data_IF_968494881907
#
_entry.id   IF_968494881907
#
_cell.length_a   1.000
_cell.length_b   1.000
_cell.length_c   1.000
_cell.angle_alpha   90.00
_cell.angle_beta   90.00
_cell.angle_gamma   90.00
#
_symmetry.space_group_name_H-M   'P 1'
#
loop_
_entity.id
_entity.type
_entity.pdbx_description
1 polymer ?
#
# COMPACT_ATOMS: atom_id res chain seq x y z
N UNK A 1 -12.50 9.64 7.13
CA UNK A 1 -11.24 9.72 6.93
C UNK A 1 -10.43 10.88 5.99
N UNK A 2 -8.64 11.28 6.25
CA UNK A 2 -8.25 11.69 5.17
C UNK A 2 -8.27 11.66 3.61
N UNK A 3 -8.36 12.32 2.82
CA UNK A 3 -8.17 11.71 1.54
C UNK A 3 -7.26 11.07 1.28
N UNK A 4 -6.60 9.82 0.65
CA UNK A 4 -6.20 9.22 0.43
C UNK A 4 -4.75 9.88 -0.42
N UNK A 5 -3.17 9.91 -0.18
CA UNK A 5 -2.37 10.59 -0.58
C UNK A 5 -1.87 10.00 -1.83
N UNK A 6 -1.47 10.68 -2.56
CA UNK A 6 -0.89 10.72 -4.03
C UNK A 6 0.05 9.70 -4.21
N UNK A 7 0.27 9.17 -5.52
CA UNK A 7 1.24 7.87 -5.77
C UNK A 7 2.16 8.45 -5.33
N UNK A 8 3.17 7.32 -5.09
CA UNK A 8 4.69 8.18 -4.70
C UNK A 8 5.40 8.33 -5.80
N UNK A 9 6.66 8.82 -6.08
CA UNK A 9 7.05 10.18 -6.99
C UNK A 9 7.27 8.95 -7.64
N UNK A 10 8.14 7.51 -7.85
CA UNK A 10 8.52 6.06 -8.25
C UNK A 10 7.35 5.24 -8.48
N UNK A 11 6.21 5.48 -8.63
CA UNK A 11 5.08 4.93 -8.85
C UNK A 11 4.29 5.52 -10.37
N UNK A 12 3.72 4.35 -10.79
CA UNK A 12 2.81 4.38 -12.17
C UNK A 12 1.93 3.49 -12.13
N UNK A 13 0.33 4.47 -12.05
CA UNK A 13 -0.50 3.70 -12.01
C UNK A 13 -0.81 3.02 -13.28
N UNK A 14 -0.86 1.89 -13.80
CA UNK A 14 -1.21 0.64 -15.00
C UNK A 14 -3.26 0.94 -15.32
N UNK A 15 -3.54 0.71 -13.72
CA UNK A 15 -4.88 0.96 -14.08
C UNK A 15 -5.41 1.20 -13.37
N UNK A 16 -6.93 2.00 -12.91
CA UNK A 16 -8.13 2.81 -12.08
C UNK A 16 -7.04 3.92 -11.13
N UNK A 17 -7.91 4.25 -10.49
CA UNK A 17 -7.49 5.51 -9.73
C UNK A 17 -7.56 4.98 -7.79
N UNK A 18 -6.71 5.14 -7.30
CA UNK A 18 -6.90 4.65 -5.75
C UNK A 18 -7.41 5.93 -5.18
N UNK A 19 -8.72 5.99 -5.70
CA UNK A 19 -9.90 7.06 -4.99
C UNK A 19 -10.14 6.45 -3.54
N UNK A 20 -9.68 7.04 -2.55
CA UNK A 20 -9.67 6.52 -1.22
C UNK A 20 -9.85 7.42 0.09
N UNK A 21 -9.46 6.92 0.65
CA UNK A 21 -9.16 7.74 2.51
C UNK A 21 -7.99 6.73 3.08
N UNK A 22 -7.26 8.02 3.64
CA UNK A 22 -6.20 7.49 4.93
C UNK A 22 -6.60 7.86 6.18
N UNK A 23 -6.74 7.47 6.89
CA UNK A 23 -6.60 8.16 8.54
C UNK A 23 -5.47 7.99 9.11
N UNK A 24 -4.34 8.31 9.73
CA UNK A 24 -3.36 7.95 10.68
C UNK A 24 -3.46 8.18 11.94
N UNK A 25 -3.43 7.24 12.73
CA UNK A 25 -3.75 7.07 13.93
C UNK A 25 -2.30 7.64 14.98
N UNK A 26 -1.04 7.59 14.42
CA UNK A 26 0.28 8.03 14.35
C UNK A 26 0.82 8.51 13.46
N UNK A 27 1.65 9.77 13.76
CA UNK A 27 2.33 10.49 12.91
C UNK A 27 3.46 11.34 13.39
N UNK A 28 4.71 10.79 13.02
CA UNK A 28 5.89 11.15 13.74
C UNK A 28 6.95 11.53 12.94
N UNK A 29 7.70 12.78 13.13
CA UNK A 29 8.26 13.28 11.99
C UNK A 29 9.92 12.63 12.05
N UNK A 30 10.69 12.25 13.45
CA UNK A 30 11.98 12.58 13.42
C UNK A 30 12.08 11.26 14.80
N UNK A 31 12.22 9.67 14.59
CA UNK A 31 12.32 9.52 13.03
C UNK A 31 10.84 9.39 12.26
N UNK A 32 11.01 9.38 11.26
CA UNK A 32 9.81 9.38 10.32
C UNK A 32 8.84 8.16 9.76
N UNK A 33 7.98 7.68 11.19
CA UNK A 33 6.89 6.84 11.16
C UNK A 33 5.37 7.18 11.04
N UNK A 34 4.40 6.43 10.13
CA UNK A 34 3.24 6.30 10.41
C UNK A 34 2.38 5.17 10.66
N UNK A 35 1.77 5.19 10.90
CA UNK A 35 0.56 3.99 11.57
C UNK A 35 -1.01 4.59 11.30
N UNK A 36 -1.65 4.39 10.37
CA UNK A 36 -2.74 4.27 10.63
C UNK A 36 -4.09 3.30 9.93
N UNK A 37 -5.22 3.47 9.11
CA UNK A 37 -5.82 2.64 8.52
C UNK A 37 -6.33 3.49 6.77
N UNK A 38 -6.12 2.73 5.99
CA UNK A 38 -6.41 3.22 4.76
C UNK A 38 -7.26 2.12 3.58
N UNK A 39 -8.35 2.97 2.72
CA UNK A 39 -9.01 2.42 2.14
C UNK A 39 -9.20 2.91 0.68
N UNK A 40 -9.32 1.98 -0.36
CA UNK A 40 -8.96 1.97 -2.08
C UNK A 40 -10.16 1.39 -2.71
N UNK A 41 -11.00 1.97 -3.82
CA UNK A 41 -11.01 1.20 -5.07
C UNK A 41 -9.53 0.45 -5.19
N UNK A 42 -9.99 -0.63 -6.50
CA UNK A 42 -9.15 -1.22 -7.24
C UNK A 42 -8.62 -0.52 -8.08
N UNK A 43 -7.17 -1.00 -8.20
CA UNK A 43 -6.07 -0.11 -9.14
C UNK A 43 -5.29 -1.28 -9.21
N UNK A 44 -4.24 -0.79 -10.04
CA UNK A 44 -2.57 -1.42 -10.23
C UNK A 44 -1.85 -0.25 -10.56
N UNK A 45 -0.75 -0.60 -9.87
CA UNK A 45 0.26 0.08 -9.65
C UNK A 45 2.03 -0.58 -9.62
N UNK A 46 2.69 0.51 -10.36
CA UNK A 46 4.16 -0.18 -10.90
C UNK A 46 5.03 0.68 -10.19
N UNK A 47 5.62 -0.20 -9.08
CA UNK A 47 6.60 0.60 -8.14
C UNK A 47 8.17 0.82 -8.60
N UNK A 48 8.41 1.31 -8.82
CA UNK A 48 10.22 1.71 -9.43
C UNK A 48 11.16 1.21 -8.08
N UNK A 49 10.57 1.81 -7.15
CA UNK A 49 11.44 1.77 -6.35
C UNK A 49 10.42 2.45 -5.02
N UNK A 50 9.49 1.68 -3.99
CA UNK A 50 9.06 1.65 -2.61
C UNK A 50 9.58 2.83 -1.94
N UNK A 51 9.07 3.61 -1.79
CA UNK A 51 9.70 5.22 -0.66
C UNK A 51 9.94 4.38 0.36
N UNK A 52 9.35 3.47 1.10
CA UNK A 52 9.52 3.18 2.53
C UNK A 52 9.23 1.97 3.08
N UNK A 53 10.08 1.55 3.74
CA UNK A 53 8.96 0.10 4.46
C UNK A 53 7.18 0.29 4.96
N UNK A 54 6.55 -0.47 4.56
CA UNK A 54 5.80 -0.37 5.29
C UNK A 54 5.09 -2.22 5.71
N UNK A 55 4.56 -2.33 6.62
CA UNK A 55 3.95 -3.44 7.37
C UNK A 55 2.50 -3.63 6.80
N UNK A 56 1.80 -4.05 6.69
CA UNK A 56 0.27 -4.15 6.13
C UNK A 56 -0.38 -5.19 6.69
N UNK A 57 -1.53 -4.97 7.53
CA UNK A 57 -2.93 -5.92 7.95
C UNK A 57 -4.27 -5.88 6.97
N UNK A 58 -4.70 -6.58 6.78
CA UNK A 58 -5.60 -6.42 5.52
C UNK A 58 -6.91 -7.09 5.73
N UNK A 59 -7.27 -5.92 6.52
CA UNK A 59 -9.01 -5.92 6.96
C UNK A 59 -10.30 -6.38 6.04
N UNK A 60 -10.45 -6.10 4.88
CA UNK A 60 -11.08 -7.02 3.61
C UNK A 60 -10.70 -6.44 2.87
N UNK A 61 -10.73 -6.94 1.73
CA UNK A 61 -10.62 -7.13 0.21
C UNK A 61 -9.34 -7.70 -0.28
N UNK A 62 -8.28 -7.85 -1.37
CA UNK A 62 -6.99 -8.56 -1.66
C UNK A 62 -5.95 -7.14 -2.21
N UNK A 63 -5.15 -8.33 -2.22
CA UNK A 63 -4.05 -7.43 -3.53
C UNK A 63 -3.28 -8.45 -3.67
N UNK A 64 -2.48 -8.24 -4.90
CA UNK A 64 -1.33 -9.34 -5.07
C UNK A 64 -0.46 -8.69 -5.56
N UNK A 65 0.77 -8.96 -5.04
CA UNK A 65 2.24 -8.32 -5.19
C UNK A 65 2.72 -9.19 -6.23
N UNK A 66 3.13 -8.71 -7.23
CA UNK A 66 4.28 -8.79 -8.54
C UNK A 66 5.69 -8.36 -8.62
N UNK A 67 6.81 -9.15 -8.64
CA UNK A 67 8.23 -8.56 -9.04
C UNK A 67 8.47 -10.05 -9.29
N UNK A 68 10.03 -9.97 -10.23
CA UNK A 68 10.86 -11.19 -10.69
C UNK A 68 10.59 -12.13 -10.22
N UNK A 69 10.07 -13.18 -10.73
CA UNK A 69 10.03 -14.63 -9.77
C UNK A 69 9.79 -14.61 -8.29
N UNK A 70 8.23 -13.27 -8.28
CA UNK A 70 7.73 -13.36 -6.98
C UNK A 70 6.27 -12.93 -7.40
N UNK A 71 5.50 -13.63 -6.60
CA UNK A 71 3.72 -13.57 -7.03
C UNK A 71 3.15 -13.88 -5.50
N UNK A 72 2.46 -13.29 -4.90
CA UNK A 72 1.92 -13.47 -3.59
C UNK A 72 0.24 -12.65 -3.40
N UNK A 73 -0.61 -13.11 -3.03
CA UNK A 73 -2.02 -12.52 -3.09
C UNK A 73 -2.01 -12.70 -1.64
N UNK A 74 -2.52 -11.56 -0.65
CA UNK A 74 -2.82 -10.76 0.69
C UNK A 74 -4.45 -10.86 0.42
N UNK A 75 -4.94 -11.31 1.55
CA UNK A 75 -6.64 -11.36 1.49
C UNK A 75 -6.73 -10.94 2.98
N UNK A 76 -8.03 -10.75 3.32
CA UNK A 76 -8.71 -10.50 5.05
C UNK A 76 -8.23 -11.32 5.58
N UNK A 77 -7.73 -10.77 6.83
CA UNK A 77 -6.58 -11.63 8.08
C UNK A 77 -5.07 -11.79 7.32
N UNK A 78 -4.80 -11.02 6.57
CA UNK A 78 -3.47 -11.55 6.24
C UNK A 78 -2.48 -10.25 6.24
N UNK A 79 -1.41 -10.29 6.59
CA UNK A 79 -0.10 -9.60 7.25
C UNK A 79 0.72 -9.90 5.95
N UNK A 80 1.58 -8.30 5.31
CA UNK A 80 2.80 -8.81 5.11
C UNK A 80 3.22 -7.22 4.95
N UNK A 81 4.25 -7.30 4.35
CA UNK A 81 5.44 -6.04 4.30
C UNK A 81 6.07 -6.00 3.14
N UNK A 82 6.15 -4.84 2.71
CA UNK A 82 6.73 -4.49 1.54
C UNK A 82 7.98 -3.49 1.98
N UNK A 83 9.44 -3.67 1.44
CA UNK A 83 10.48 -2.95 1.79
C UNK A 83 10.76 -2.05 0.89
N UNK A 84 11.21 -0.94 1.92
CA UNK A 84 11.71 -0.10 0.84
C UNK A 84 12.47 -0.23 -0.04
N UNK A 85 12.99 0.05 -1.26
CA UNK A 85 13.44 -0.32 -3.03
C UNK A 85 12.54 -1.15 -3.77
N UNK A 86 11.34 -1.85 -2.75
CA UNK A 86 10.65 -2.71 -3.52
C UNK A 86 10.28 -2.59 -5.09
N UNK A 87 10.52 -3.18 -5.96
CA UNK A 87 10.17 -2.91 -7.24
C UNK A 87 9.32 -4.30 -8.03
N UNK A 88 8.25 -3.64 -8.18
CA UNK A 88 6.98 -4.29 -8.63
C UNK A 88 5.51 -3.84 -9.13
N UNK A 89 4.61 -4.82 -9.60
CA UNK A 89 3.79 -4.43 -8.93
C UNK A 89 2.51 -4.52 -8.18
N UNK A 90 1.88 -3.83 -7.84
CA UNK A 90 0.42 -3.67 -6.79
C UNK A 90 -0.77 -4.06 -7.56
N UNK A 91 -1.50 -5.43 -7.01
CA UNK A 91 -2.32 -5.63 -8.37
C UNK A 91 -3.72 -5.69 -7.43
N UNK A 92 -4.78 -4.67 -7.24
CA UNK A 92 -5.82 -4.57 -6.28
C UNK A 92 -7.08 -4.77 -7.45
N UNK A 93 -7.75 -5.95 -6.81
CA UNK A 93 -8.65 -6.07 -8.01
C UNK A 93 -10.23 -6.33 -7.08
N UNK A 94 -9.98 -6.33 -5.91
CA UNK A 94 -11.07 -5.28 -4.98
C UNK A 94 -11.08 -4.09 -4.28
N UNK A 95 -12.00 -3.44 -3.98
CA UNK A 95 -11.80 -2.31 -2.88
C UNK A 95 -11.19 -3.31 -1.95
N UNK A 96 -10.58 -2.15 -1.10
CA UNK A 96 -8.80 -2.76 0.02
C UNK A 96 -9.46 -2.05 1.12
N UNK A 97 -9.37 -2.16 2.63
CA UNK A 97 -9.55 -2.06 3.36
C UNK A 97 -8.03 -2.50 4.50
N UNK A 98 -7.13 -1.70 4.84
CA UNK A 98 -6.17 -2.28 5.55
C UNK A 98 -5.47 -1.64 6.90
N UNK A 99 -5.27 -1.63 7.92
CA UNK A 99 -4.09 -1.05 8.46
C UNK A 99 -2.45 -1.19 7.85
N UNK A 100 -1.79 0.21 8.58
CA UNK A 100 -0.24 -0.12 8.14
C UNK A 100 0.15 0.79 8.83
N UNK A 101 1.29 0.31 8.73
CA UNK A 101 2.76 1.23 9.59
C UNK A 101 3.61 1.83 8.57
N UNK A 102 4.16 2.93 7.90
CA UNK A 102 5.31 3.38 7.55
C UNK A 102 6.05 3.79 8.28
N UNK A 103 7.92 3.30 7.79
CA UNK A 103 8.72 3.97 8.29
C UNK A 103 9.82 4.25 7.33
N UNK A 104 9.78 5.59 7.50
CA UNK A 104 10.89 5.91 6.16
C UNK A 104 12.41 5.98 6.85
#
# INVERSE_FOLDING_TARGET
MAQADVPQETATFISGTPMGADHAYFDRANPKYRMGIWRSQPYTEFYDSYAADEFMYVLDGEVTLEADGFSETYRKGDAFFVPKGFRGYWRQTLPMLKYYVIIE
#
